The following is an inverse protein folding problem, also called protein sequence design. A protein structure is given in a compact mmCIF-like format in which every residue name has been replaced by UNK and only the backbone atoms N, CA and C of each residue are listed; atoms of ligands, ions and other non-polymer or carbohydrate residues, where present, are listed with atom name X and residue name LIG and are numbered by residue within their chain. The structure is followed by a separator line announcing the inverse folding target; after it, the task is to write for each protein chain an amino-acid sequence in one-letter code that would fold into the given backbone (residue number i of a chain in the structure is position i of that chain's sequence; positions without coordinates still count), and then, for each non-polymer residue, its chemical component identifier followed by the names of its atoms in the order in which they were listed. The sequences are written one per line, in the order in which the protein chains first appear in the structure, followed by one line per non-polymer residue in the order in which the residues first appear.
data_IF_671476699447
#
_entry.id   IF_671476699447
#
_cell.length_a   1.000
_cell.length_b   1.000
_cell.length_c   1.000
_cell.angle_alpha   90.00
_cell.angle_beta   90.00
_cell.angle_gamma   90.00
#
_symmetry.space_group_name_H-M   'P 1'
#
loop_
_entity.id
_entity.type
_entity.pdbx_description
1 polymer ?
#
# COMPACT_ATOMS: atom_id res chain seq x y z
N UNK A 1 -15.61 -6.65 -13.09
CA UNK A 1 -14.65 -5.54 -12.30
C UNK A 1 -14.50 -5.82 -10.99
N UNK A 2 -14.95 -5.28 -9.76
CA UNK A 2 -14.74 -5.98 -8.70
C UNK A 2 -14.46 -7.46 -8.55
N UNK A 3 -15.09 -8.56 -9.14
CA UNK A 3 -14.49 -9.41 -8.89
C UNK A 3 -13.43 -10.29 -9.90
N UNK A 4 -13.16 -9.55 -10.69
CA UNK A 4 -11.67 -10.35 -11.13
C UNK A 4 -10.53 -9.62 -10.23
N UNK A 5 -10.25 -8.49 -9.89
CA UNK A 5 -9.35 -8.19 -8.61
C UNK A 5 -9.88 -8.57 -7.43
N UNK A 6 -10.86 -9.15 -6.91
CA UNK A 6 -10.67 -9.65 -5.94
C UNK A 6 -10.35 -11.08 -6.13
N UNK A 7 -10.76 -11.71 -7.70
CA UNK A 7 -10.50 -13.04 -7.73
C UNK A 7 -8.68 -13.16 -7.49
N UNK A 8 -7.81 -12.12 -8.48
CA UNK A 8 -6.95 -12.15 -8.53
C UNK A 8 -5.74 -11.51 -7.18
N UNK A 9 -6.19 -11.10 -6.58
CA UNK A 9 -5.68 -10.51 -5.49
C UNK A 9 -5.52 -12.02 -4.14
N UNK A 10 -7.10 -12.56 -3.92
CA UNK A 10 -7.07 -13.56 -3.53
C UNK A 10 -6.15 -14.91 -3.64
N UNK A 11 -5.91 -15.20 -4.76
CA UNK A 11 -4.90 -15.90 -5.81
C UNK A 11 -3.84 -15.75 -5.28
N UNK A 12 -3.16 -14.38 -5.65
CA UNK A 12 -1.59 -13.79 -4.80
C UNK A 12 -1.84 -14.32 -3.70
N UNK A 13 -2.79 -13.73 -2.26
CA UNK A 13 -2.60 -14.22 -0.99
C UNK A 13 -2.40 -15.71 -1.07
N UNK A 14 -3.86 -16.64 -1.33
CA UNK A 14 -3.00 -18.14 -1.02
C UNK A 14 -1.67 -18.53 -1.65
N UNK A 15 -1.34 -18.19 -2.66
CA UNK A 15 -0.34 -18.62 -3.09
C UNK A 15 1.09 -18.43 -2.82
N UNK A 16 0.53 -17.02 -1.78
CA UNK A 16 1.79 -16.58 -0.72
C UNK A 16 2.24 -17.25 0.36
N UNK A 17 3.19 -17.74 0.20
CA UNK A 17 3.64 -19.02 1.73
C UNK A 17 3.86 -17.95 2.80
N UNK A 18 3.48 -18.11 3.87
CA UNK A 18 4.17 -17.16 4.84
C UNK A 18 5.82 -17.72 5.51
N UNK A 19 6.39 -16.65 5.50
CA UNK A 19 8.17 -16.70 6.15
C UNK A 19 8.13 -16.24 7.67
N UNK A 20 9.17 -16.34 8.38
CA UNK A 20 9.26 -15.96 9.74
C UNK A 20 9.40 -14.34 10.21
N UNK A 21 9.47 -13.78 8.98
CA UNK A 21 9.52 -12.10 9.18
C UNK A 21 8.29 -11.67 8.57
N UNK A 22 7.13 -12.90 8.80
CA UNK A 22 5.85 -12.25 8.79
C UNK A 22 5.21 -11.19 7.81
N UNK A 23 5.98 -11.54 6.30
CA UNK A 23 5.43 -9.91 5.20
C UNK A 23 4.13 -10.08 4.80
N UNK A 24 3.85 -11.75 4.51
CA UNK A 24 2.16 -12.07 4.05
C UNK A 24 1.74 -11.14 5.35
N UNK A 25 1.31 -11.79 6.43
CA UNK A 25 0.89 -10.99 7.90
C UNK A 25 -0.16 -9.72 7.67
N UNK A 26 1.74 -9.10 7.25
CA UNK A 26 1.54 -7.38 7.01
C UNK A 26 0.55 -6.89 5.75
N UNK A 27 1.04 -7.29 4.94
CA UNK A 27 0.06 -7.10 4.04
C UNK A 27 -0.92 -7.51 3.79
N UNK A 28 -1.72 -8.44 4.40
CA UNK A 28 -3.16 -9.09 4.93
C UNK A 28 -3.48 -7.86 5.69
N UNK A 29 -2.86 -7.74 7.09
CA UNK A 29 -3.44 -6.19 8.21
C UNK A 29 -3.69 -5.30 6.85
N UNK A 30 -2.79 -4.83 6.13
CA UNK A 30 -2.98 -3.44 4.88
C UNK A 30 -3.92 -3.57 4.36
N UNK A 31 -4.03 -4.71 3.76
CA UNK A 31 -5.29 -4.81 2.79
C UNK A 31 -6.55 -5.14 3.91
N UNK A 32 -6.60 -5.48 4.69
CA UNK A 32 -8.01 -5.29 5.93
C UNK A 32 -8.04 -3.66 6.42
N UNK A 33 -7.14 -3.17 6.30
CA UNK A 33 -7.51 -1.52 7.34
C UNK A 33 -7.76 -0.89 6.42
N UNK A 34 -7.69 -1.15 4.95
CA UNK A 34 -7.74 -0.36 3.94
C UNK A 34 -9.19 -0.73 3.50
N UNK A 35 -9.73 -1.89 3.35
CA UNK A 35 -11.07 -2.15 3.56
C UNK A 35 -11.99 -1.80 3.99
N UNK A 36 -11.64 -2.16 5.24
CA UNK A 36 -12.98 -1.11 6.70
C UNK A 36 -12.77 0.42 6.33
N UNK A 37 -12.11 1.45 5.28
CA UNK A 37 -12.65 2.84 5.36
C UNK A 37 -13.12 3.11 4.07
N UNK A 38 -14.01 4.04 5.01
CA UNK A 38 -15.31 4.58 3.96
C UNK A 38 -14.99 4.76 2.73
N UNK A 39 -15.42 4.74 1.66
CA UNK A 39 -15.09 5.45 -0.08
C UNK A 39 -14.01 4.68 -0.49
N UNK A 40 -13.43 3.54 -0.16
CA UNK A 40 -12.69 3.10 -0.31
C UNK A 40 -12.27 1.73 -1.45
N UNK A 41 -12.05 1.40 -2.29
CA UNK A 41 -12.03 0.39 -3.41
C UNK A 41 -10.39 0.13 -3.80
N UNK A 42 -10.30 -1.11 -3.35
CA UNK A 42 -8.86 -1.56 -3.78
C UNK A 42 -8.73 -2.11 -5.08
N UNK A 43 -7.41 -1.63 -5.99
CA UNK A 43 -7.73 -2.44 -7.45
C UNK A 43 -6.37 -3.13 -7.00
N UNK A 44 -6.00 -4.53 -7.44
CA UNK A 44 -4.71 -4.99 -7.78
C UNK A 44 -3.89 -5.34 -9.17
N UNK A 45 -2.94 -5.14 -8.81
CA UNK A 45 -2.49 -4.98 -10.77
C UNK A 45 -0.89 -6.05 -10.42
N UNK A 46 -0.99 -7.04 -11.04
CA UNK A 46 0.26 -8.29 -11.01
C UNK A 46 1.14 -8.10 -11.56
N UNK A 47 2.90 -7.65 -11.63
CA UNK A 47 3.45 -8.07 -12.71
C UNK A 47 4.47 -9.31 -12.35
N UNK A 48 4.07 -10.64 -12.84
CA UNK A 48 5.06 -11.80 -11.93
C UNK A 48 6.30 -11.40 -12.66
N UNK A 49 7.31 -11.90 -11.07
CA UNK A 49 8.75 -11.73 -10.90
C UNK A 49 8.99 -10.12 -11.23
N UNK A 50 8.40 -8.98 -10.65
CA UNK A 50 8.52 -7.87 -10.62
C UNK A 50 7.84 -7.57 -9.50
N UNK A 51 6.58 -7.10 -9.63
CA UNK A 51 5.99 -6.53 -8.11
C UNK A 51 4.58 -6.91 -8.15
N UNK A 52 4.03 -6.54 -7.46
CA UNK A 52 2.69 -7.22 -6.58
C UNK A 52 1.51 -5.60 -6.31
N UNK A 53 0.85 -4.91 -6.83
CA UNK A 53 0.72 -3.77 -6.30
C UNK A 53 -0.94 -3.87 -5.78
N UNK A 54 -1.16 -3.83 -4.49
CA UNK A 54 -2.25 -3.23 -4.00
C UNK A 54 -2.60 -1.59 -3.95
N UNK A 55 -3.86 -0.81 -4.36
CA UNK A 55 -3.87 0.40 -5.12
C UNK A 55 -5.15 0.66 -4.03
N UNK A 56 -5.11 1.61 -3.59
CA UNK A 56 -6.12 2.30 -2.72
C UNK A 56 -7.14 3.16 -2.71
N UNK A 57 -8.26 3.55 -3.83
CA UNK A 57 -8.74 4.28 -4.49
C UNK A 57 -9.87 5.18 -3.86
N UNK A 58 -9.74 6.16 -3.70
CA UNK A 58 -10.73 7.27 -2.63
C UNK A 58 -12.46 7.61 -3.73
N UNK A 59 -13.50 7.19 -3.23
CA UNK A 59 -14.38 7.66 -4.25
C UNK A 59 -14.83 9.17 -4.46
N UNK A 60 -14.28 10.26 -3.51
CA UNK A 60 -14.42 11.25 -3.65
C UNK A 60 -12.84 11.95 -4.75
N UNK A 61 -12.36 11.20 -4.71
CA UNK A 61 -10.88 11.79 -5.12
C UNK A 61 -10.61 12.24 -6.53
N UNK A 62 -10.44 13.44 -6.82
CA UNK A 62 -11.02 14.32 -8.27
C UNK A 62 -9.50 14.73 -8.73
N UNK A 63 -8.38 14.43 -7.67
CA UNK A 63 -6.79 15.03 -8.86
C UNK A 63 -6.45 14.28 -8.74
N UNK A 64 -6.22 13.02 -8.23
CA UNK A 64 -5.47 11.84 -8.34
C UNK A 64 -5.84 10.61 -8.89
N UNK A 65 -5.85 9.03 -8.67
CA UNK A 65 -6.15 8.35 -9.43
C UNK A 65 -6.63 6.92 -8.34
N UNK A 66 -5.36 7.47 -7.56
CA UNK A 66 -5.47 6.30 -5.82
C UNK A 66 -4.59 7.68 -4.61
N UNK A 67 -4.92 6.96 -3.22
CA UNK A 67 -4.28 7.36 -2.84
C UNK A 67 -2.96 6.72 -1.57
N UNK A 68 -2.79 5.56 -1.63
CA UNK A 68 -1.67 4.67 -1.32
C UNK A 68 -1.35 3.45 -2.36
N UNK A 69 -0.50 2.99 -2.47
CA UNK A 69 0.13 1.69 -3.06
C UNK A 69 1.00 1.32 -2.00
N UNK A 70 0.43 -0.31 -1.66
CA UNK A 70 1.03 -1.18 -1.25
C UNK A 70 1.34 -1.99 -1.99
N UNK A 71 2.97 -1.94 -2.28
CA UNK A 71 3.92 -3.07 -3.32
C UNK A 71 4.45 -4.75 -2.53
N UNK A 72 4.24 -5.62 -3.01
CA UNK A 72 4.77 -6.38 -2.63
C UNK A 72 5.86 -6.54 -3.68
N UNK A 73 7.39 -6.43 -3.40
CA UNK A 73 8.68 -6.68 -4.13
C UNK A 73 8.65 -7.87 -4.70
N UNK A 74 9.08 -8.51 -5.43
CA UNK A 74 9.11 -9.81 -5.54
C UNK A 74 10.98 -10.13 -5.34
N UNK A 75 11.06 -10.85 -4.53
CA UNK A 75 12.44 -11.02 -3.75
C UNK A 75 11.88 -12.63 -3.26
N UNK A 76 13.09 -13.34 -1.99
CA UNK A 76 13.31 -14.49 -1.68
C UNK A 76 13.66 -13.69 -0.04
N UNK A 77 12.84 -13.62 1.21
CA UNK A 77 11.19 -13.47 0.31
C UNK A 77 10.53 -12.65 0.27
N UNK A 78 9.44 -12.51 -0.24
CA UNK A 78 8.96 -10.95 -0.81
C UNK A 78 8.71 -10.08 0.33
N UNK A 79 8.77 -8.99 0.11
CA UNK A 79 8.62 -7.80 1.11
C UNK A 79 7.90 -6.34 0.53
N UNK A 80 7.48 -5.88 1.10
CA UNK A 80 6.81 -4.59 1.12
C UNK A 80 7.45 -3.30 0.99
N UNK A 81 6.21 -2.21 0.17
CA UNK A 81 6.83 -1.09 -0.06
C UNK A 81 5.53 -0.18 -0.15
N UNK A 82 5.36 0.44 1.21
CA UNK A 82 4.17 1.27 1.26
C UNK A 82 4.57 2.62 0.56
N UNK A 83 4.03 3.40 -0.44
CA UNK A 83 4.33 3.95 -1.21
C UNK A 83 2.88 5.34 -1.10
N UNK A 84 3.05 6.48 -0.55
CA UNK A 84 2.39 7.52 -0.65
C UNK A 84 2.71 8.48 -1.42
N UNK A 85 2.00 9.82 -2.12
CA UNK A 85 1.77 10.89 -2.59
C UNK A 85 2.74 11.93 -1.30
N UNK A 86 3.61 12.51 -1.65
CA UNK A 86 4.14 13.26 -0.37
C UNK A 86 3.20 14.12 -0.06
N UNK A 87 2.59 14.92 -0.80
CA UNK A 87 1.52 15.84 -0.91
C UNK A 87 0.29 15.59 0.38
N UNK A 88 0.29 14.38 0.20
CA UNK A 88 -0.78 13.54 1.28
C UNK A 88 -1.11 13.23 2.46
N UNK A 89 0.61 13.25 3.08
CA UNK A 89 0.95 12.57 4.46
C UNK A 89 1.91 13.64 4.66
N UNK A 90 2.28 13.41 6.15
CA UNK A 90 3.02 14.18 6.61
C UNK A 90 4.14 12.56 7.40
N UNK A 91 5.79 12.85 7.58
CA UNK A 91 6.27 12.21 7.94
C UNK A 91 7.37 13.01 8.97
N UNK A 92 6.44 12.93 9.92
CA UNK A 92 7.19 13.80 11.47
C UNK A 92 8.90 13.35 12.04
N UNK A 93 8.79 11.73 11.92
CA UNK A 93 9.85 10.88 12.51
C UNK A 93 10.61 10.67 11.00
N UNK A 94 10.53 11.38 9.86
CA UNK A 94 11.57 10.67 8.71
C UNK A 94 11.71 9.17 8.88
N UNK A 95 11.16 8.59 8.81
CA UNK A 95 10.87 7.17 8.35
C UNK A 95 10.60 6.61 7.26
N UNK A 96 10.48 7.64 6.20
CA UNK A 96 9.79 7.21 5.12
C UNK A 96 11.25 7.46 4.34
N UNK A 97 11.30 6.82 2.92
CA UNK A 97 12.30 7.15 2.06
C UNK A 97 11.87 8.47 0.93
N UNK A 98 12.34 9.61 0.68
CA UNK A 98 11.50 10.49 -0.39
C UNK A 98 12.37 9.54 -2.36
N UNK A 99 11.17 9.22 -2.49
CA UNK A 99 11.86 9.10 -4.07
C UNK A 99 10.83 10.12 -5.51
N UNK A 100 11.76 10.56 -5.45
CA UNK A 100 11.20 12.14 -6.57
C UNK A 100 10.34 11.37 -7.72
N UNK A 101 9.47 11.52 -8.49
CA UNK A 101 8.72 11.21 -9.29
C UNK A 101 8.08 9.58 -9.40
N UNK A 102 8.68 9.22 -8.06
CA UNK A 102 8.57 7.93 -7.61
C UNK A 102 6.66 6.92 -7.88
N UNK A 103 6.06 8.08 -7.91
CA UNK A 103 4.52 7.10 -7.61
C UNK A 103 3.96 7.81 -8.60
N UNK A 104 3.58 7.33 -9.95
CA UNK A 104 2.97 7.91 -10.71
C UNK A 104 3.40 9.26 -11.58
N UNK A 105 4.84 9.32 -11.66
CA UNK A 105 4.76 10.95 -11.86
C UNK A 105 5.31 11.77 -11.09
N UNK A 106 4.60 11.71 -9.95
CA UNK A 106 4.65 12.48 -9.02
C UNK A 106 5.93 12.23 -7.45
N UNK A 107 6.13 12.79 -6.61
CA UNK A 107 7.18 13.05 -5.62
C UNK A 107 6.40 11.97 -4.84
N UNK A 108 7.29 10.86 -4.24
CA UNK A 108 6.48 10.00 -3.16
C UNK A 108 7.42 10.14 -1.85
N UNK A 109 6.64 9.29 -0.96
CA UNK A 109 7.37 8.57 0.11
C UNK A 109 7.18 7.89 0.11
N UNK A 110 8.12 6.39 0.55
CA UNK A 110 7.20 5.43 0.58
C UNK A 110 7.94 4.64 2.23
N UNK A 111 7.76 3.61 2.62
CA UNK A 111 8.01 2.77 3.54
C UNK A 111 8.31 1.60 3.14
N UNK A 112 9.29 1.30 3.56
CA UNK A 112 10.23 -0.32 3.28
C UNK A 112 9.66 -1.36 4.57
N UNK A 113 9.42 -2.50 4.24
CA UNK A 113 9.13 -3.49 5.70
C UNK A 113 9.80 -4.70 4.77
N UNK A 114 10.62 -5.56 5.36
CA UNK A 114 11.22 -6.61 5.01
C UNK A 114 10.98 -7.87 6.34
N UNK A 115 10.52 -7.10 7.17
CA UNK A 115 10.56 -8.28 8.30
C UNK A 115 9.11 -7.17 8.81
N UNK A 116 8.73 -8.17 10.52
CA UNK A 116 7.62 -7.37 10.95
C UNK A 116 8.21 -6.41 12.16
N UNK A 117 7.49 -5.13 12.09
CA UNK A 117 7.85 -4.25 12.50
C UNK A 117 6.70 -3.56 13.43
N UNK A 118 6.35 -4.21 14.80
CA UNK A 118 5.17 -3.41 15.18
C UNK A 118 5.00 -1.77 14.83
N UNK A 119 6.19 -1.05 15.66
CA UNK A 119 6.28 0.25 15.50
C UNK A 119 6.10 0.83 14.66
N UNK A 120 6.98 0.43 13.02
CA UNK A 120 6.76 0.76 11.83
C UNK A 120 5.23 0.68 11.06
N UNK A 121 4.49 -0.34 11.60
CA UNK A 121 2.84 -0.93 11.23
C UNK A 121 1.94 -0.04 11.93
N UNK A 122 2.26 0.84 12.54
CA UNK A 122 1.27 1.35 13.59
C UNK A 122 1.51 3.25 13.16
N UNK A 123 2.98 3.02 12.63
CA UNK A 123 3.02 4.66 12.13
C UNK A 123 2.99 4.79 10.74
N UNK A 124 2.81 3.57 9.76
CA UNK A 124 2.18 3.55 8.29
C UNK A 124 0.86 3.69 8.79
N UNK A 125 0.10 3.09 9.57
CA UNK A 125 -1.35 3.36 9.58
C UNK A 125 -1.84 4.38 9.95
N UNK A 126 -1.35 4.96 10.77
CA UNK A 126 -1.33 6.63 10.60
C UNK A 126 -1.20 7.50 9.41
N UNK A 127 -0.32 6.62 8.52
CA UNK A 127 -0.05 7.90 7.22
C UNK A 127 -0.91 7.27 6.42
N UNK A 128 -1.62 5.79 6.34
CA UNK A 128 -3.07 5.89 5.30
C UNK A 128 -3.79 6.61 6.02
N UNK A 129 -4.53 6.49 7.55
CA UNK A 129 -5.54 7.51 7.58
C UNK A 129 -5.26 9.27 7.23
N UNK A 130 -3.87 9.23 7.01
CA UNK A 130 -3.64 10.89 6.90
C UNK A 130 -3.83 11.60 5.45
N UNK A 131 -3.33 9.67 4.70
CA UNK A 131 -3.82 9.98 3.09
C UNK A 131 -5.30 10.13 2.42
N UNK A 132 -5.92 9.00 3.37
CA UNK A 132 -7.37 9.33 3.32
C UNK A 132 -8.13 10.27 3.37
N UNK A 133 -7.66 10.92 4.30
CA UNK A 133 -8.70 12.30 4.85
C UNK A 133 -8.57 13.49 3.58
N UNK A 134 -6.82 13.61 3.40
CA UNK A 134 -6.54 14.10 2.30
C UNK A 134 -6.99 13.77 1.18
N UNK A 135 -6.72 12.75 1.08
CA UNK A 135 -7.63 12.62 -0.63
C UNK A 135 -9.09 12.46 -0.73
N UNK A 136 -9.66 13.14 0.47
CA UNK A 136 -10.84 13.29 -0.08
C UNK A 136 -11.36 14.51 -0.05
N UNK A 137 -10.22 15.60 0.34
CA UNK A 137 -10.27 17.37 0.63
C UNK A 137 -9.85 17.48 -1.36
N UNK A 138 -9.31 16.58 -1.99
CA UNK A 138 -8.89 17.42 -3.04
C UNK A 138 -9.86 17.53 -4.48
#
# INVERSE_FOLDING_TARGET
MGNETNSELNDFVEDWKETPEKNREMFLHFRDYLTEKEGVTLEFVSRPGVTYSLRAVHAAQKKRDLFVMVDVIEDDPLWLSICFYGELINDPEEKGDFVPEGLLGEDAVCFDLAERDEALIRYIDIRLDEAWQNAQAE
#
